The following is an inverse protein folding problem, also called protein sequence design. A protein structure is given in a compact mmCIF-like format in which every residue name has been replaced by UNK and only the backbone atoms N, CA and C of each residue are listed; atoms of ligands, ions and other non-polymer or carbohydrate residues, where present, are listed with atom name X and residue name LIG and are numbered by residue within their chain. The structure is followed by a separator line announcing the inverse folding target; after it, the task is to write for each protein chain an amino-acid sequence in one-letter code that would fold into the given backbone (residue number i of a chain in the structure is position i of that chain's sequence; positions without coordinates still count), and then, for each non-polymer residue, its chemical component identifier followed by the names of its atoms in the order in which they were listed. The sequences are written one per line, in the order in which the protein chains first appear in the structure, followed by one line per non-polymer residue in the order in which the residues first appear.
data_IF_247668245285
#
_entry.id   IF_247668245285
#
_cell.length_a   1.000
_cell.length_b   1.000
_cell.length_c   1.000
_cell.angle_alpha   90.00
_cell.angle_beta   90.00
_cell.angle_gamma   90.00
#
_symmetry.space_group_name_H-M   'P 1'
#
loop_
_entity.id
_entity.type
_entity.pdbx_description
1 polymer ?
#
# COMPACT_ATOMS: atom_id res chain seq x y z
N UNK A 1 -13.87 0.62 -9.05
CA UNK A 1 -13.14 -0.02 -7.88
C UNK A 1 -12.63 0.59 -7.08
N UNK A 2 -12.24 -0.15 -6.00
CA UNK A 2 -12.02 1.01 -4.53
C UNK A 2 -10.94 0.00 -3.91
N UNK A 3 -9.52 0.52 -3.09
CA UNK A 3 -8.42 -0.16 -2.90
C UNK A 3 -8.71 0.06 -1.29
N UNK A 4 -8.18 -0.94 0.01
CA UNK A 4 -7.84 -0.79 1.18
C UNK A 4 -6.77 -0.76 1.42
N UNK A 5 -5.59 -0.03 2.19
CA UNK A 5 -4.74 -0.78 2.68
C UNK A 5 -4.84 -0.55 4.04
N UNK A 6 -4.48 -1.86 5.10
CA UNK A 6 -4.51 -1.29 6.17
C UNK A 6 -3.04 -1.62 6.58
N UNK A 7 -2.49 -1.27 7.02
CA UNK A 7 -0.84 -1.17 7.82
C UNK A 7 -0.67 -2.16 9.10
N UNK A 8 0.01 -2.56 9.22
CA UNK A 8 0.18 -3.42 10.69
C UNK A 8 1.86 -3.18 11.12
N UNK A 9 2.13 -2.83 11.94
CA UNK A 9 3.55 -3.79 12.88
C UNK A 9 3.35 -4.84 13.76
N UNK A 10 4.02 -5.80 13.31
CA UNK A 10 3.75 -6.92 13.94
C UNK A 10 5.36 -7.35 14.95
N UNK A 11 4.61 -8.03 16.05
CA UNK A 11 6.11 -8.77 16.95
C UNK A 11 6.26 -9.70 16.29
N UNK A 12 7.92 -9.77 16.35
CA UNK A 12 8.52 -10.60 15.28
C UNK A 12 8.35 -11.80 15.37
N UNK A 13 8.15 -12.51 17.05
CA UNK A 13 7.42 -13.63 16.91
C UNK A 13 6.35 -14.31 16.74
N UNK A 14 5.54 -12.96 16.15
CA UNK A 14 4.07 -13.65 16.01
C UNK A 14 4.11 -13.62 14.19
N UNK A 15 5.17 -13.35 13.34
CA UNK A 15 5.28 -13.14 11.83
C UNK A 15 4.19 -14.47 10.92
N UNK A 16 4.99 -15.64 11.05
CA UNK A 16 4.22 -16.59 10.73
C UNK A 16 3.03 -16.71 11.55
N UNK A 17 2.55 -16.43 12.32
CA UNK A 17 1.62 -16.86 12.91
C UNK A 17 0.40 -15.79 12.47
N UNK A 18 0.54 -14.39 11.83
CA UNK A 18 0.31 -13.80 11.02
C UNK A 18 -0.20 -13.78 10.05
N UNK A 19 0.44 -14.53 9.28
CA UNK A 19 0.44 -15.66 7.88
C UNK A 19 -0.56 -16.80 7.86
N UNK A 20 -0.45 -17.15 9.08
CA UNK A 20 -1.22 -18.12 9.30
C UNK A 20 -2.96 -17.47 9.62
N UNK A 21 -3.09 -17.03 10.14
CA UNK A 21 -4.33 -16.06 10.83
C UNK A 21 -4.53 -15.52 9.23
N UNK A 22 -4.09 -14.49 8.46
CA UNK A 22 -4.53 -14.35 7.54
C UNK A 22 -5.08 -15.27 6.56
N UNK A 23 -3.98 -16.31 6.15
CA UNK A 23 -4.86 -17.53 5.16
C UNK A 23 -5.87 -17.96 5.78
N UNK A 24 -6.40 -18.61 6.67
CA UNK A 24 -7.46 -19.24 7.18
C UNK A 24 -8.81 -18.48 7.91
N UNK A 25 -8.55 -17.28 8.33
CA UNK A 25 -9.65 -16.63 8.95
C UNK A 25 -9.87 -15.18 8.05
N UNK A 26 -9.01 -14.71 8.02
CA UNK A 26 -9.05 -13.34 7.28
C UNK A 26 -9.79 -13.56 5.63
N UNK A 27 -8.93 -14.07 4.79
CA UNK A 27 -9.25 -14.71 3.33
C UNK A 27 -10.69 -15.15 3.60
N UNK A 28 -11.05 -16.36 3.69
CA UNK A 28 -12.54 -16.87 3.72
C UNK A 28 -13.24 -15.72 4.84
N UNK A 29 -13.44 -14.84 5.89
CA UNK A 29 -14.41 -13.98 6.07
C UNK A 29 -14.30 -13.10 4.95
N UNK A 30 -13.27 -12.48 4.41
CA UNK A 30 -13.50 -12.00 3.29
C UNK A 30 -13.54 -12.17 1.98
N UNK A 31 -13.73 -13.39 1.90
CA UNK A 31 -14.63 -13.99 0.62
C UNK A 31 -15.69 -13.86 0.69
N UNK A 32 -16.53 -14.18 2.04
CA UNK A 32 -18.03 -13.94 1.52
C UNK A 32 -18.48 -12.59 2.05
N UNK A 33 -17.97 -11.79 1.97
CA UNK A 33 -18.47 -9.68 1.72
C UNK A 33 -18.36 -9.93 0.04
N UNK A 34 -19.95 -9.29 0.10
CA UNK A 34 -19.87 -8.76 -1.53
C UNK A 34 -19.04 -7.51 -2.15
N UNK A 35 -18.91 -7.68 -3.13
CA UNK A 35 -17.87 -6.40 -3.65
C UNK A 35 -16.72 -6.66 -3.38
N UNK A 36 -16.06 -7.91 -1.99
CA UNK A 36 -14.71 -7.95 -1.84
C UNK A 36 -14.10 -8.33 -3.40
N UNK A 37 -13.07 -8.13 -4.23
CA UNK A 37 -12.51 -8.97 -5.20
C UNK A 37 -11.26 -9.62 -4.85
N UNK A 38 -10.50 -9.25 -4.02
CA UNK A 38 -9.10 -9.67 -3.56
C UNK A 38 -8.69 -9.02 -2.70
N UNK A 39 -7.52 -10.24 -1.90
CA UNK A 39 -7.15 -9.95 -0.71
C UNK A 39 -6.13 -10.41 -0.70
N UNK A 40 -4.94 -9.59 0.12
CA UNK A 40 -3.49 -10.28 -0.11
C UNK A 40 -2.75 -9.36 0.83
N UNK A 41 -1.96 -10.38 1.49
CA UNK A 41 -1.17 -9.47 3.06
C UNK A 41 0.52 -9.82 2.17
N UNK A 42 0.79 -8.83 2.15
CA UNK A 42 2.19 -7.76 1.36
C UNK A 42 3.32 -7.69 2.64
N UNK A 43 4.60 -7.99 2.75
CA UNK A 43 5.29 -7.66 3.89
C UNK A 43 6.29 -6.96 3.07
N UNK A 44 6.60 -5.14 3.67
CA UNK A 44 7.33 -4.37 3.35
C UNK A 44 9.16 -5.59 3.80
N UNK A 45 9.84 -5.03 1.90
CA UNK A 45 10.80 -5.88 1.68
C UNK A 45 11.96 -4.97 2.55
N UNK A 46 11.99 -3.93 3.42
CA UNK A 46 12.92 -3.06 4.14
C UNK A 46 12.66 -3.68 5.54
N UNK A 47 11.67 -3.79 6.18
CA UNK A 47 10.97 -4.15 7.16
C UNK A 47 10.48 -5.07 7.88
N UNK A 48 11.01 -6.35 8.01
CA UNK A 48 9.98 -7.80 7.96
C UNK A 48 9.02 -7.74 8.90
N UNK A 49 8.67 -6.95 10.08
CA UNK A 49 7.93 -6.62 10.65
C UNK A 49 6.54 -6.10 10.80
N UNK A 50 6.69 -5.25 9.40
CA UNK A 50 5.79 -4.45 8.10
C UNK A 50 4.82 -4.99 7.57
N UNK A 51 3.67 -5.29 7.56
CA UNK A 51 2.49 -5.78 7.15
C UNK A 51 1.75 -4.94 6.28
N UNK A 52 1.24 -4.75 5.12
CA UNK A 52 0.23 -4.67 4.82
C UNK A 52 -1.14 -5.41 4.23
N UNK A 53 -2.41 -5.51 4.82
CA UNK A 53 -3.40 -6.18 4.51
C UNK A 53 -3.86 -5.33 2.92
N UNK A 54 -4.29 -5.80 1.95
CA UNK A 54 -4.38 -5.04 0.86
C UNK A 54 -5.55 -5.16 -0.04
N UNK A 55 -6.84 -4.91 0.03
CA UNK A 55 -8.00 -5.28 -0.16
C UNK A 55 -8.72 -4.67 -1.45
N UNK A 56 -9.38 -4.94 -2.72
CA UNK A 56 -9.58 -4.89 -4.02
C UNK A 56 -11.08 -4.63 -3.72
N UNK A 57 -11.86 -3.73 -3.64
CA UNK A 57 -13.73 -3.52 -4.01
C UNK A 57 -14.14 -3.12 -5.10
N UNK A 58 -15.32 -3.66 -5.54
CA UNK A 58 -16.57 -3.32 -6.42
C UNK A 58 -16.21 -1.65 -6.22
N UNK A 59 -16.88 -1.44 -5.30
CA UNK A 59 -17.29 0.15 -4.94
C UNK A 59 -17.19 0.62 -3.76
N UNK A 60 -17.01 2.03 -3.04
CA UNK A 60 -16.28 2.57 -2.24
C UNK A 60 -17.41 1.84 -1.20
N UNK A 61 -19.06 1.96 -1.51
CA UNK A 61 -20.25 1.43 -0.82
C UNK A 61 -20.09 0.14 -0.25
N UNK A 62 -19.43 -0.88 -1.07
CA UNK A 62 -19.20 -1.81 -0.56
C UNK A 62 -18.22 -2.28 1.21
N UNK A 63 -17.36 -1.27 0.72
CA UNK A 63 -16.07 -1.44 1.52
C UNK A 63 -16.59 -0.96 2.88
N UNK A 64 -17.43 -0.19 2.65
CA UNK A 64 -17.80 0.75 4.01
C UNK A 64 -19.17 -0.28 4.62
N UNK A 65 -19.33 -0.87 3.68
CA UNK A 65 -20.93 -1.92 4.63
C UNK A 65 -19.99 -3.37 4.83
N UNK A 66 -18.65 -3.49 4.32
CA UNK A 66 -18.23 -4.65 4.90
C UNK A 66 -17.59 -3.63 6.53
N UNK A 67 -17.24 -2.77 7.09
CA UNK A 67 -16.59 -2.03 7.95
C UNK A 67 -17.83 -1.53 8.90
N UNK A 68 -18.83 -1.77 8.75
CA UNK A 68 -20.22 -1.11 9.48
C UNK A 68 -20.51 -2.43 9.71
N UNK A 69 -20.48 -3.44 9.18
CA UNK A 69 -21.07 -4.52 9.46
C UNK A 69 -20.35 -5.34 10.68
N UNK A 70 -19.36 -4.86 10.96
CA UNK A 70 -18.67 -5.17 12.44
C UNK A 70 -17.58 -6.26 12.22
N UNK A 71 -17.71 -7.10 10.59
CA UNK A 71 -16.48 -7.85 10.62
C UNK A 71 -15.24 -7.46 10.37
N UNK A 72 -15.33 -6.68 9.92
CA UNK A 72 -13.58 -5.71 9.59
C UNK A 72 -13.06 -5.51 10.96
N UNK A 73 -14.28 -4.83 11.96
CA UNK A 73 -13.34 -4.53 14.07
C UNK A 73 -12.78 -5.86 13.97
N UNK A 74 -13.86 -7.12 14.24
CA UNK A 74 -13.57 -8.68 14.67
C UNK A 74 -12.45 -8.81 13.97
N UNK A 75 -11.95 -8.87 12.93
CA UNK A 75 -10.73 -9.08 12.71
C UNK A 75 -9.27 -8.30 13.10
N UNK A 76 -9.81 -6.98 13.05
CA UNK A 76 -8.71 -5.96 13.91
C UNK A 76 -8.44 -6.63 15.27
N UNK A 77 -9.55 -6.81 16.39
CA UNK A 77 -9.46 -6.95 17.32
C UNK A 77 -8.86 -8.84 17.53
N UNK A 78 -9.19 -9.39 16.91
CA UNK A 78 -8.40 -10.74 16.83
C UNK A 78 -6.60 -10.42 16.20
N UNK A 79 -5.66 -9.69 15.45
CA UNK A 79 -4.79 -9.30 15.26
C UNK A 79 -4.14 -8.57 16.21
N UNK A 80 -4.93 -7.75 16.67
CA UNK A 80 -4.50 -7.39 18.45
C UNK A 80 -3.20 -8.01 19.08
N UNK A 81 -2.95 -9.16 19.19
CA UNK A 81 -2.12 -10.22 20.00
C UNK A 81 -0.87 -9.84 19.65
N UNK A 82 -1.19 -9.90 17.99
CA UNK A 82 0.05 -10.24 16.93
C UNK A 82 1.14 -8.99 17.27
N UNK A 83 0.53 -7.48 17.10
CA UNK A 83 0.94 -6.53 17.01
C UNK A 83 2.06 -6.11 17.97
N UNK A 84 3.04 -5.42 17.53
CA UNK A 84 4.12 -4.95 18.41
C UNK A 84 4.09 -4.05 18.74
N UNK A 85 4.62 -3.64 20.09
CA UNK A 85 4.55 -2.46 21.48
C UNK A 85 5.38 -1.28 20.29
N UNK A 86 4.05 -0.34 20.84
CA UNK A 86 4.60 1.33 20.15
C UNK A 86 5.36 1.45 21.00
N UNK A 87 6.61 2.40 20.74
CA UNK A 87 7.02 3.65 21.64
C UNK A 87 6.67 4.63 22.85
N UNK A 88 5.15 4.55 22.57
CA UNK A 88 4.19 5.16 23.21
C UNK A 88 4.01 4.49 24.78
N UNK A 89 3.87 5.19 26.03
CA UNK A 89 3.60 4.81 27.01
C UNK A 89 2.10 5.66 28.06
N UNK A 90 1.11 4.43 27.91
CA UNK A 90 -0.08 5.07 28.39
C UNK A 90 0.46 5.13 29.87
N UNK A 91 0.08 6.67 30.09
CA UNK A 91 -0.17 6.60 32.03
C UNK A 91 -1.18 6.09 32.47
N UNK A 92 -1.37 5.42 32.90
CA UNK A 92 -2.67 5.18 34.06
C UNK A 92 -2.81 5.81 35.33
N UNK A 93 -3.64 6.37 36.06
CA UNK A 93 -3.66 6.62 37.84
C UNK A 93 -4.47 4.93 38.17
N UNK A 94 -3.40 4.89 38.81
CA UNK A 94 -4.12 3.36 39.42
C UNK A 94 -5.13 4.10 40.81
N UNK A 95 -5.93 2.85 40.98
CA UNK A 95 -6.91 3.26 42.76
C UNK A 95 -6.19 3.69 43.39
N UNK A 96 -5.23 3.81 43.81
CA UNK A 96 -3.85 3.69 44.90
C UNK A 96 -3.24 5.21 44.53
N UNK A 97 -3.75 5.61 43.31
CA UNK A 97 -3.21 7.00 42.98
C UNK A 97 -1.78 6.86 42.60
N UNK A 98 -1.10 5.70 42.51
CA UNK A 98 0.16 5.41 41.58
C UNK A 98 0.03 5.51 40.39
N UNK A 99 1.20 6.21 39.65
CA UNK A 99 1.30 6.21 37.98
C UNK A 99 1.70 5.12 37.66
N UNK A 100 0.92 4.04 37.04
CA UNK A 100 1.24 3.17 35.95
C UNK A 100 1.62 3.41 34.87
N UNK A 101 2.71 2.85 34.26
CA UNK A 101 3.18 3.09 32.57
C UNK A 101 2.66 1.90 32.30
N UNK A 102 2.01 1.71 31.18
CA UNK A 102 1.45 0.84 30.06
C UNK A 102 2.20 0.88 28.86
N UNK A 103 2.27 -0.39 28.19
CA UNK A 103 2.84 -0.36 27.06
C UNK A 103 2.02 0.10 25.78
N UNK A 104 1.78 0.28 24.81
CA UNK A 104 0.84 0.64 23.93
C UNK A 104 1.07 -0.04 22.38
N UNK A 105 0.05 -0.68 22.13
CA UNK A 105 0.35 -1.83 20.91
C UNK A 105 0.29 -0.86 19.61
N UNK A 106 0.82 -0.88 18.63
CA UNK A 106 0.93 -0.41 17.45
C UNK A 106 -0.37 -0.30 17.02
N UNK A 107 -1.31 0.47 16.56
CA UNK A 107 -2.66 0.40 15.61
C UNK A 107 -3.00 0.37 14.62
N UNK A 108 -3.52 -0.78 13.64
CA UNK A 108 -3.61 -0.63 12.32
C UNK A 108 -3.81 0.76 11.88
N UNK A 109 -3.21 1.07 10.40
CA UNK A 109 -3.20 2.21 10.20
C UNK A 109 -4.49 2.02 9.04
N UNK A 110 -5.37 2.50 8.37
CA UNK A 110 -6.45 2.10 7.70
C UNK A 110 -6.39 3.22 6.63
N UNK A 111 -5.77 2.96 5.31
CA UNK A 111 -5.72 3.99 4.05
C UNK A 111 -6.90 3.81 3.17
N UNK A 112 -7.74 4.97 2.71
CA UNK A 112 -8.51 4.36 1.19
C UNK A 112 -8.04 5.21 0.38
N UNK A 113 -8.50 4.89 -0.87
CA UNK A 113 -8.18 4.77 -2.44
C UNK A 113 -9.16 3.99 -2.83
N UNK A 114 -9.45 5.76 -4.43
CA UNK A 114 -10.29 5.15 -5.49
C UNK A 114 -9.05 5.13 -6.70
N UNK A 115 -9.71 4.13 -7.79
CA UNK A 115 -8.87 3.90 -8.62
C UNK A 115 -9.63 4.39 -9.60
N UNK A 116 -8.36 5.71 -10.40
CA UNK A 116 -8.52 6.49 -11.23
C UNK A 116 -8.17 5.78 -12.38
N UNK A 117 -7.13 5.15 -12.96
CA UNK A 117 -7.03 4.42 -14.24
C UNK A 117 -5.74 3.15 -13.59
N UNK A 118 -6.15 2.18 -14.86
CA UNK A 118 -5.85 0.92 -14.55
C UNK A 118 -5.32 0.26 -15.84
N UNK A 119 -4.39 -0.68 -15.58
CA UNK A 119 -4.01 -1.81 -17.12
C UNK A 119 -4.81 -3.14 -16.50
N UNK A 120 -5.75 -3.47 -17.44
CA UNK A 120 -6.18 -4.65 -16.79
C UNK A 120 -7.16 -5.11 -16.10
N UNK A 121 -7.69 -6.34 -15.48
CA UNK A 121 -8.79 -6.46 -14.69
C UNK A 121 -8.06 -6.81 -12.90
N UNK A 122 -8.64 -7.38 -12.47
CA UNK A 122 -8.02 -7.75 -11.37
C UNK A 122 -7.26 -8.69 -11.67
N UNK A 123 -6.29 -8.81 -9.79
CA UNK A 123 -5.09 -9.63 -9.80
C UNK A 123 -5.74 -11.62 -10.09
N UNK A 124 -5.01 -12.29 -10.58
CA UNK A 124 -5.82 -13.46 -10.66
C UNK A 124 -5.05 -14.53 -9.67
N UNK A 125 -6.29 -15.66 -9.58
CA UNK A 125 -5.43 -16.85 -8.64
C UNK A 125 -4.57 -16.99 -8.94
N UNK A 126 -4.01 -17.30 -9.85
CA UNK A 126 -2.95 -18.12 -10.60
C UNK A 126 -1.46 -17.45 -8.94
N UNK A 127 -1.73 -18.03 -8.04
CA UNK A 127 -0.88 -17.56 -7.13
C UNK A 127 0.64 -17.75 -7.33
N UNK A 128 1.79 -16.71 -8.20
CA UNK A 128 2.99 -17.01 -8.01
C UNK A 128 3.19 -16.41 -6.76
N UNK A 129 4.21 -17.13 -5.92
CA UNK A 129 4.33 -17.19 -4.46
C UNK A 129 5.95 -16.06 -4.94
N UNK A 130 6.12 -15.91 -6.40
CA UNK A 130 6.97 -14.97 -6.44
C UNK A 130 6.55 -13.42 -6.58
N UNK A 131 5.21 -13.03 -6.49
CA UNK A 131 4.72 -11.74 -6.67
C UNK A 131 5.29 -10.92 -5.90
N UNK A 132 5.31 -9.85 -6.30
CA UNK A 132 6.28 -8.58 -6.04
C UNK A 132 5.14 -7.02 -6.51
N UNK A 133 4.90 -6.22 -4.76
CA UNK A 133 4.40 -5.09 -5.55
C UNK A 133 4.91 -4.00 -5.13
N UNK A 134 5.17 -3.33 -5.55
CA UNK A 134 5.79 -1.98 -5.98
C UNK A 134 4.53 -0.60 -5.73
N UNK A 135 4.73 -0.12 -4.62
CA UNK A 135 3.92 1.05 -4.50
C UNK A 135 4.77 2.48 -4.27
N UNK A 136 4.11 3.30 -5.39
CA UNK A 136 4.99 4.83 -5.25
C UNK A 136 4.05 5.87 -4.86
N UNK A 137 4.07 6.53 -3.64
CA UNK A 137 3.14 7.23 -3.20
C UNK A 137 3.48 8.93 -3.66
N UNK A 138 2.66 9.66 -3.84
CA UNK A 138 3.31 11.01 -4.51
C UNK A 138 2.31 11.96 -4.38
N UNK A 139 2.47 13.05 -4.60
CA UNK A 139 1.58 14.42 -4.38
C UNK A 139 1.49 15.51 -5.63
N UNK A 140 0.61 15.58 -6.10
CA UNK A 140 0.37 16.22 -7.33
C UNK A 140 0.11 17.75 -7.01
N UNK A 141 0.78 18.62 -7.87
CA UNK A 141 0.45 19.89 -7.58
C UNK A 141 -1.21 20.55 -7.69
N UNK A 142 -1.70 21.31 -6.72
CA UNK A 142 -2.48 22.18 -7.02
C UNK A 142 -3.50 22.22 -8.30
N UNK A 143 -4.29 22.12 -8.90
CA UNK A 143 -5.08 21.70 -10.24
C UNK A 143 -4.29 21.10 -11.42
N UNK A 144 -3.30 20.27 -10.69
CA UNK A 144 -2.95 19.89 -11.78
C UNK A 144 -3.08 17.86 -11.83
N UNK A 145 -3.87 17.54 -11.18
CA UNK A 145 -4.85 16.09 -10.98
C UNK A 145 -5.33 15.42 -12.34
N UNK A 146 -5.50 16.05 -12.88
CA UNK A 146 -6.36 15.81 -14.59
C UNK A 146 -5.48 15.84 -15.86
N UNK A 147 -4.21 16.54 -15.75
CA UNK A 147 -3.24 16.82 -16.07
C UNK A 147 -2.13 15.42 -16.41
N UNK A 148 -2.21 14.54 -14.80
CA UNK A 148 -1.51 14.16 -14.27
C UNK A 148 -2.08 12.94 -14.21
N UNK A 149 -3.65 12.65 -14.71
CA UNK A 149 -4.16 11.08 -15.06
C UNK A 149 -4.15 11.22 -16.31
N UNK A 150 -4.44 12.13 -16.94
CA UNK A 150 -4.07 11.86 -18.28
C UNK A 150 -2.60 11.76 -19.03
N UNK A 151 -1.11 12.05 -18.34
CA UNK A 151 -0.04 11.83 -18.54
C UNK A 151 0.13 10.35 -17.91
N UNK A 152 -0.49 10.04 -16.86
CA UNK A 152 -0.61 8.52 -16.61
C UNK A 152 -1.13 7.15 -17.45
N UNK A 153 -2.33 7.13 -17.50
CA UNK A 153 -2.84 6.90 -18.39
C UNK A 153 -2.76 6.37 -19.96
N UNK A 154 -2.14 7.91 -20.58
CA UNK A 154 -1.29 7.90 -21.81
C UNK A 154 0.01 7.14 -21.98
N UNK A 155 0.39 7.82 -21.03
CA UNK A 155 2.65 7.46 -20.86
C UNK A 155 2.17 6.05 -20.16
N UNK A 156 2.22 6.36 -18.99
CA UNK A 156 2.59 5.67 -17.98
C UNK A 156 2.41 4.06 -18.12
N UNK A 157 0.97 4.05 -17.88
CA UNK A 157 0.49 2.75 -18.31
C UNK A 157 0.73 1.72 -18.98
N UNK A 158 0.80 2.26 -20.52
CA UNK A 158 1.39 1.32 -21.55
C UNK A 158 2.90 1.24 -21.72
N UNK A 159 3.61 1.89 -20.89
CA UNK A 159 5.00 1.78 -20.62
C UNK A 159 5.19 0.74 -19.49
N UNK A 160 4.86 0.72 -18.44
CA UNK A 160 4.81 -0.44 -17.65
C UNK A 160 4.04 -1.69 -18.41
N UNK A 161 2.74 -1.62 -18.52
CA UNK A 161 2.32 -2.91 -19.89
C UNK A 161 2.96 -3.56 -20.57
N UNK A 162 4.40 -3.03 -21.12
CA UNK A 162 4.90 -3.15 -22.26
C UNK A 162 6.14 -3.33 -21.62
N UNK A 163 6.39 -3.68 -20.33
CA UNK A 163 7.77 -3.73 -19.25
C UNK A 163 7.73 -5.33 -18.69
N UNK A 164 8.82 -5.91 -19.15
CA UNK A 164 8.22 -7.81 -18.58
C UNK A 164 8.33 -7.71 -17.14
N UNK A 165 7.08 -8.73 -17.00
CA UNK A 165 6.77 -9.26 -15.83
C UNK A 165 5.98 -8.16 -14.83
N UNK A 166 5.72 -6.91 -15.72
CA UNK A 166 4.52 -6.21 -14.83
C UNK A 166 3.30 -6.82 -15.21
N UNK A 167 2.68 -7.18 -14.25
CA UNK A 167 1.09 -7.98 -15.04
C UNK A 167 0.06 -6.99 -14.56
N UNK A 168 0.07 -6.37 -13.36
CA UNK A 168 -1.22 -4.97 -13.36
C UNK A 168 -0.48 -3.63 -13.05
N UNK A 169 -1.08 -2.55 -13.29
CA UNK A 169 -0.73 -1.35 -13.29
C UNK A 169 -2.13 -0.39 -12.71
N UNK A 170 -2.25 -0.05 -11.82
CA UNK A 170 -3.24 0.73 -10.92
C UNK A 170 -2.62 2.19 -10.39
N UNK A 171 -3.62 3.64 -11.16
CA UNK A 171 -3.01 4.93 -10.22
C UNK A 171 -4.71 4.77 -9.24
N UNK A 172 -4.67 5.51 -8.16
CA UNK A 172 -5.24 5.45 -7.01
C UNK A 172 -5.28 6.79 -6.84
N UNK A 173 -6.52 7.68 -6.16
CA UNK A 173 -6.53 8.72 -5.36
C UNK A 173 -6.69 8.45 -3.86
N UNK A 174 -5.99 9.08 -2.95
CA UNK A 174 -6.39 9.06 -1.61
C UNK A 174 -7.96 9.59 -1.58
N UNK A 175 -8.80 9.38 -0.51
CA UNK A 175 -9.91 9.52 -0.30
C UNK A 175 -9.57 10.14 1.29
N UNK A 176 -8.69 10.12 1.64
CA UNK A 176 -8.41 11.10 3.28
C UNK A 176 -7.25 12.52 3.15
N UNK A 177 -6.56 11.89 2.37
CA UNK A 177 -5.35 12.90 1.93
C UNK A 177 -5.70 13.77 0.33
N UNK A 178 -5.82 14.98 0.37
CA UNK A 178 -6.21 15.93 -0.91
C UNK A 178 -4.40 15.77 -1.80
N UNK A 179 -4.79 16.08 -3.26
CA UNK A 179 -3.84 15.32 -4.34
C UNK A 179 -3.06 14.35 -4.31
N UNK A 180 -3.26 13.56 -3.39
CA UNK A 180 -2.33 12.37 -2.68
C UNK A 180 -2.66 11.37 -3.55
N UNK A 181 -1.79 10.60 -4.57
CA UNK A 181 -2.07 9.42 -4.99
C UNK A 181 -0.64 8.28 -5.19
N UNK A 182 -1.58 6.83 -5.35
CA UNK A 182 -0.58 5.79 -5.20
C UNK A 182 -0.51 5.41 -6.48
N UNK A 183 0.85 5.02 -7.33
CA UNK A 183 0.93 3.99 -8.61
C UNK A 183 1.60 2.53 -7.66
N UNK A 184 0.30 1.71 -7.79
CA UNK A 184 0.16 0.67 -7.46
C UNK A 184 0.57 -0.56 -8.29
N UNK A 185 1.53 -0.76 -8.84
CA UNK A 185 2.24 -2.09 -9.71
C UNK A 185 2.64 -3.34 -8.95
N UNK A 186 1.95 -4.62 -9.79
CA UNK A 186 2.40 -5.91 -9.81
C UNK A 186 2.99 -6.57 -10.18
N UNK A 187 4.10 -6.93 -10.20
CA UNK A 187 5.27 -8.02 -11.20
C UNK A 187 5.28 -9.45 -10.43
N UNK A 188 5.76 -10.09 -11.85
CA UNK A 188 5.76 -11.56 -11.56
C UNK A 188 7.28 -11.63 -10.74
N UNK A 189 8.02 -10.70 -10.62
CA UNK A 189 8.90 -11.40 -9.63
C UNK A 189 9.99 -10.12 -9.03
N UNK A 190 10.67 -9.98 -7.85
CA UNK A 190 11.27 -9.00 -7.03
C UNK A 190 12.22 -8.48 -8.67
N UNK A 191 12.68 -9.39 -9.21
CA UNK A 191 13.86 -9.09 -10.03
C UNK A 191 13.84 -8.06 -11.21
N UNK A 192 12.59 -8.44 -11.61
CA UNK A 192 11.51 -7.93 -12.81
C UNK A 192 11.21 -6.15 -12.67
N UNK A 193 11.06 -6.31 -11.24
CA UNK A 193 10.77 -4.91 -10.24
C UNK A 193 11.76 -4.09 -10.37
N UNK A 194 13.15 -4.69 -9.91
CA UNK A 194 14.33 -4.62 -10.06
C UNK A 194 14.79 -4.06 -11.19
N UNK A 195 15.11 -4.95 -12.32
CA UNK A 195 15.43 -4.92 -13.57
C UNK A 195 14.55 -3.44 -14.33
N UNK A 196 13.38 -3.15 -13.45
CA UNK A 196 13.18 -1.64 -14.71
C UNK A 196 13.26 -0.86 -13.71
N UNK A 197 13.79 -0.59 -12.67
CA UNK A 197 14.52 0.59 -12.06
C UNK A 197 15.85 0.36 -12.29
N UNK A 198 16.64 -0.29 -12.09
CA UNK A 198 17.95 0.12 -12.68
C UNK A 198 17.93 -0.32 -14.06
N UNK A 199 16.65 -0.31 -15.25
CA UNK A 199 17.43 0.08 -16.76
C UNK A 199 16.92 1.47 -16.88
N UNK A 200 17.00 2.56 -16.02
CA UNK A 200 16.32 3.68 -15.81
C UNK A 200 14.89 4.30 -16.64
N UNK A 201 14.43 3.12 -16.41
CA UNK A 201 12.65 3.91 -17.40
C UNK A 201 12.10 4.41 -16.24
N UNK A 202 11.94 3.55 -14.89
CA UNK A 202 11.58 4.81 -13.74
C UNK A 202 11.90 6.32 -13.69
N UNK A 203 12.99 6.05 -13.74
CA UNK A 203 13.39 7.93 -13.88
C UNK A 203 13.16 8.41 -15.29
N UNK A 204 12.66 8.33 -16.32
CA UNK A 204 12.19 8.32 -17.40
C UNK A 204 11.05 8.86 -17.34
N UNK A 205 10.12 7.73 -16.64
CA UNK A 205 8.48 8.24 -16.62
C UNK A 205 8.56 9.37 -15.38
N UNK A 206 9.19 9.32 -14.24
CA UNK A 206 9.03 10.22 -13.21
C UNK A 206 9.16 11.79 -14.15
N UNK A 207 10.68 11.75 -14.81
CA UNK A 207 10.96 13.05 -15.39
C UNK A 207 9.29 13.38 -16.54
N UNK A 208 8.70 12.50 -16.95
CA UNK A 208 7.61 13.18 -17.83
C UNK A 208 6.49 13.45 -16.88
N UNK A 209 5.91 12.80 -16.00
CA UNK A 209 5.25 13.50 -14.97
C UNK A 209 5.65 14.51 -14.39
N UNK A 210 6.94 14.87 -13.83
CA UNK A 210 7.37 15.79 -12.41
C UNK A 210 6.78 17.19 -12.50
N UNK A 211 6.58 17.72 -13.53
CA UNK A 211 5.85 19.11 -13.89
C UNK A 211 4.30 19.19 -13.04
N UNK A 212 3.73 18.04 -13.39
CA UNK A 212 2.65 17.91 -12.56
C UNK A 212 2.17 17.60 -10.77
N UNK A 213 3.77 17.21 -10.46
CA UNK A 213 4.24 16.91 -8.70
C UNK A 213 4.50 18.34 -7.98
N UNK A 214 4.02 18.16 -6.79
CA UNK A 214 4.20 19.16 -6.06
C UNK A 214 5.95 19.56 -5.94
N UNK A 215 5.99 21.09 -6.09
CA UNK A 215 6.86 22.03 -6.05
C UNK A 215 8.34 21.45 -4.93
N UNK A 216 7.72 21.18 -4.04
CA UNK A 216 8.67 20.27 -3.11
C UNK A 216 9.39 18.89 -3.56
N UNK A 217 8.90 18.61 -4.26
CA UNK A 217 9.20 17.20 -5.02
C UNK A 217 10.23 17.34 -5.95
N UNK A 218 9.68 18.67 -6.76
CA UNK A 218 10.74 19.31 -7.88
C UNK A 218 12.12 19.55 -7.75
N UNK A 219 12.07 20.40 -6.71
CA UNK A 219 12.89 20.63 -5.60
C UNK A 219 14.10 19.61 -4.99
N UNK A 220 13.63 18.25 -4.75
CA UNK A 220 13.96 17.50 -4.47
C UNK A 220 14.65 16.71 -5.47
N UNK A 221 14.13 16.45 -6.55
CA UNK A 221 15.33 16.23 -7.30
C UNK A 221 16.04 16.80 -8.12
N UNK A 222 16.01 18.33 -8.17
CA UNK A 222 16.97 18.75 -8.47
C UNK A 222 18.24 18.72 -7.67
N UNK A 223 17.81 18.78 -6.46
CA UNK A 223 19.09 18.78 -5.71
C UNK A 223 19.65 17.18 -5.61
N UNK A 224 19.20 16.24 -5.52
CA UNK A 224 19.70 14.90 -5.82
C UNK A 224 20.44 14.80 -7.49
N UNK A 225 20.21 15.35 -8.03
CA UNK A 225 20.83 15.62 -9.65
C UNK A 225 22.28 16.44 -8.87
N UNK A 226 22.05 17.41 -8.47
CA UNK A 226 23.02 18.50 -7.89
C UNK A 226 24.42 18.04 -7.32
N UNK A 227 23.57 16.99 -6.20
CA UNK A 227 24.30 16.29 -5.28
C UNK A 227 25.03 15.00 -5.08
N UNK A 228 23.92 14.50 -6.09
CA UNK A 228 24.35 12.76 -6.04
C UNK A 228 24.17 12.22 -4.87
N UNK A 229 23.23 12.84 -4.12
CA UNK A 229 22.86 12.14 -2.71
C UNK A 229 21.90 12.03 -2.59
N UNK A 230 20.92 10.63 -2.10
CA UNK A 230 19.34 10.94 -1.83
C UNK A 230 19.73 11.71 -0.76
N UNK A 231 18.48 13.06 -0.76
CA UNK A 231 17.78 13.81 -0.11
C UNK A 231 16.57 13.23 0.82
N UNK A 232 17.29 12.93 2.00
CA UNK A 232 16.39 12.30 2.97
C UNK A 232 15.08 13.74 3.37
N UNK A 233 14.58 14.05 2.45
CA UNK A 233 12.83 15.17 2.55
C UNK A 233 11.69 14.46 2.66
N UNK A 234 11.19 14.86 3.21
CA UNK A 234 9.71 14.27 3.60
C UNK A 234 8.78 13.86 2.20
N UNK A 235 8.02 12.54 2.47
CA UNK A 235 6.86 12.69 1.91
C UNK A 235 6.23 12.70 0.26
N UNK A 236 6.96 13.41 -0.21
CA UNK A 236 6.50 13.59 -1.80
C UNK A 236 6.43 12.82 -2.76
N UNK A 237 7.56 11.99 -2.69
CA UNK A 237 7.57 10.32 -3.59
C UNK A 237 8.09 9.69 -2.95
N UNK A 238 7.19 8.05 -2.39
CA UNK A 238 8.06 7.03 -1.62
C UNK A 238 7.96 6.40 -2.38
N UNK A 239 8.49 5.05 -2.52
CA UNK A 239 8.52 3.91 -3.27
C UNK A 239 8.90 2.57 -1.87
N UNK A 240 7.91 2.18 -1.37
CA UNK A 240 7.85 1.06 -0.90
C UNK A 240 7.94 0.08 -1.84
N UNK A 241 8.47 -1.23 -1.16
CA UNK A 241 8.70 -2.31 -1.85
C UNK A 241 7.88 -3.44 -1.34
N UNK A 242 7.19 -4.30 -1.57
CA UNK A 242 6.30 -5.57 -0.80
C UNK A 242 6.71 -6.39 -1.53
N UNK A 243 6.68 -8.18 -0.56
CA UNK A 243 6.37 -9.26 -1.26
C UNK A 243 5.31 -9.82 -1.31
N UNK A 244 4.74 -10.61 -2.06
CA UNK A 244 3.34 -11.29 -1.49
C UNK A 244 3.59 -12.33 -0.42
N UNK A 245 2.70 -12.45 0.65
CA UNK A 245 3.07 -13.42 1.46
C UNK A 245 1.88 -14.44 1.38
N UNK A 246 0.62 -13.90 1.48
CA UNK A 246 -0.65 -14.95 1.00
C UNK A 246 -1.40 -14.18 -0.02
N UNK A 247 -2.21 -14.62 -0.90
CA UNK A 247 -3.64 -13.67 -1.27
C UNK A 247 -4.50 -14.35 -2.31
N UNK A 248 -5.59 -14.19 -1.94
CA UNK A 248 -6.36 -14.98 -3.55
C UNK A 248 -7.71 -13.58 -3.88
N UNK A 249 -8.14 -13.87 -4.97
CA UNK A 249 -9.45 -13.65 -5.82
C UNK A 249 -10.44 -14.55 -5.21
N UNK A 250 -11.01 -13.66 -5.49
CA UNK A 250 -12.56 -13.71 -5.16
C UNK A 250 -13.51 -14.07 -6.09
N UNK A 251 -14.80 -14.70 -6.78
CA UNK A 251 -15.70 -14.98 -7.80
C UNK A 251 -16.82 -14.40 -7.58
#
# INVERSE_FOLDING_TARGET
MFVRFVQLKVSTEYLKTLQGFYEKIVIPELQKISGCQYACLIQNGNSADEFVSMTFWDTKKEAEDYEKSGVYQSLINQTKPFLAESSEWKIKLSDDFELKYEPVTEEPVLKEYSVAAQSGDKPSDEQNPRMYVRIVSAKVKEGKMDDFKKLYADVVIPTLKNTKGCQYVYLTESMQEENQIISLTIWDSKEDAEQYEKSGRFAELTDKVKHTLSELFQWKMALEKETGKKAKTSEDLEVSRYSVVTGKSFH
#
